data_IF_427275875767
#
_entry.id   IF_427275875767
#
_cell.length_a   1.000
_cell.length_b   1.000
_cell.length_c   1.000
_cell.angle_alpha   90.00
_cell.angle_beta   90.00
_cell.angle_gamma   90.00
#
_symmetry.space_group_name_H-M   'P 1'
#
loop_
_entity.id
_entity.type
_entity.pdbx_description
1 polymer ?
2 water ?
#
# COMPACT_ATOMS: atom_id res chain seq x y z
N UNK A 56 22.56 -1.94 -5.02
CA UNK A 56 21.45 -2.05 -4.05
C UNK A 56 20.12 -1.60 -4.69
N UNK A 57 19.30 -2.59 -5.01
CA UNK A 57 17.95 -2.33 -5.43
C UNK A 57 17.12 -2.10 -4.18
N UNK A 58 16.21 -1.13 -4.25
CA UNK A 58 15.43 -0.64 -3.10
C UNK A 58 13.96 -0.94 -3.25
N UNK A 59 13.56 -1.48 -4.40
CA UNK A 59 12.14 -1.69 -4.67
C UNK A 59 11.47 -2.52 -3.61
N UNK A 60 10.31 -2.11 -3.10
CA UNK A 60 9.71 -2.91 -2.06
C UNK A 60 10.04 -2.45 -0.63
N UNK A 61 11.19 -1.79 -0.42
CA UNK A 61 11.52 -1.23 0.88
C UNK A 61 10.47 -0.22 1.36
N UNK A 62 10.31 -0.14 2.69
CA UNK A 62 9.41 0.83 3.30
C UNK A 62 10.15 1.75 4.24
N UNK A 63 9.93 3.06 4.08
CA UNK A 63 10.59 4.05 4.87
C UNK A 63 9.57 4.89 5.54
N UNK A 64 9.96 5.39 6.70
CA UNK A 64 9.21 6.43 7.34
C UNK A 64 9.87 7.70 6.76
N UNK A 65 9.08 8.57 6.14
CA UNK A 65 9.71 9.63 5.30
C UNK A 65 8.97 10.99 5.54
N UNK A 66 9.50 12.10 5.01
CA UNK A 66 8.95 13.42 5.32
C UNK A 66 8.70 14.20 3.97
N UNK A 67 7.62 14.96 3.87
CA UNK A 67 7.33 15.74 2.66
C UNK A 67 8.28 16.89 2.66
N UNK A 68 9.04 17.00 1.59
CA UNK A 68 10.03 18.04 1.38
C UNK A 68 9.38 19.27 0.65
N UNK A 69 8.51 19.01 -0.32
CA UNK A 69 7.76 20.11 -0.87
C UNK A 69 6.52 19.56 -1.58
N UNK A 70 5.46 20.36 -1.71
CA UNK A 70 4.24 19.86 -2.32
C UNK A 70 4.20 20.64 -3.66
N UNK A 71 3.94 19.97 -4.78
CA UNK A 71 3.95 20.65 -6.12
C UNK A 71 2.54 20.65 -6.76
N UNK A 72 1.81 21.72 -6.61
CA UNK A 72 0.43 21.81 -7.06
C UNK A 72 0.30 21.70 -8.60
N UNK A 73 1.36 22.04 -9.34
CA UNK A 73 1.31 21.80 -10.85
C UNK A 73 1.30 20.34 -11.21
N UNK A 74 2.06 19.55 -10.47
CA UNK A 74 2.12 18.15 -10.77
C UNK A 74 1.13 17.33 -9.93
N UNK A 75 0.44 17.95 -8.97
CA UNK A 75 -0.39 17.24 -7.98
C UNK A 75 0.44 16.08 -7.40
N UNK A 76 1.64 16.45 -6.96
CA UNK A 76 2.59 15.50 -6.37
C UNK A 76 3.35 16.06 -5.18
N UNK A 77 3.92 15.18 -4.36
CA UNK A 77 4.80 15.64 -3.25
C UNK A 77 6.16 15.00 -3.51
N UNK A 78 7.23 15.71 -3.19
CA UNK A 78 8.58 15.13 -3.20
C UNK A 78 8.97 14.76 -1.73
N UNK A 79 9.71 13.67 -1.54
CA UNK A 79 9.79 12.96 -0.25
C UNK A 79 11.27 12.73 0.08
N UNK A 80 11.67 13.20 1.27
CA UNK A 80 12.95 12.78 1.85
C UNK A 80 12.76 11.42 2.55
N UNK A 81 13.36 10.36 2.01
CA UNK A 81 13.25 9.05 2.63
C UNK A 81 14.62 8.48 2.91
N UNK A 82 15.68 9.25 2.75
CA UNK A 82 17.03 8.69 3.03
C UNK A 82 17.80 8.29 1.75
N UNK A 83 17.24 8.52 0.57
CA UNK A 83 17.97 8.13 -0.65
C UNK A 83 18.80 9.25 -1.21
N UNK A 84 19.38 9.08 -2.39
CA UNK A 84 20.25 10.16 -2.90
C UNK A 84 19.44 11.37 -3.36
N UNK A 85 18.22 11.13 -3.85
CA UNK A 85 17.38 12.20 -4.33
C UNK A 85 16.05 12.01 -3.72
N UNK A 86 15.24 13.06 -3.75
CA UNK A 86 13.90 12.95 -3.21
C UNK A 86 13.10 11.95 -4.05
N UNK A 87 12.23 11.18 -3.41
CA UNK A 87 11.32 10.33 -4.11
C UNK A 87 10.09 11.13 -4.58
N UNK A 88 9.37 10.60 -5.56
CA UNK A 88 8.18 11.32 -6.16
C UNK A 88 6.92 10.61 -5.66
N UNK A 89 5.95 11.39 -5.14
CA UNK A 89 4.73 10.76 -4.64
C UNK A 89 3.54 11.47 -5.24
N UNK A 90 2.91 10.84 -6.23
CA UNK A 90 1.76 11.39 -6.93
C UNK A 90 0.62 11.42 -5.90
N UNK A 91 -0.24 12.43 -6.00
CA UNK A 91 -1.37 12.66 -5.06
C UNK A 91 -2.22 11.40 -5.05
N UNK A 92 -2.42 10.78 -6.21
CA UNK A 92 -3.33 9.64 -6.16
C UNK A 92 -2.73 8.39 -5.51
N UNK A 93 -1.42 8.41 -5.15
CA UNK A 93 -0.82 7.33 -4.38
C UNK A 93 -0.83 7.60 -2.86
N UNK A 94 -1.52 8.65 -2.46
CA UNK A 94 -1.53 9.05 -1.04
C UNK A 94 -2.82 8.65 -0.26
N UNK A 95 -2.64 7.78 0.74
CA UNK A 95 -3.80 7.16 1.42
C UNK A 95 -4.52 8.30 2.15
N UNK A 96 -5.84 8.32 2.12
CA UNK A 96 -6.57 9.41 2.85
C UNK A 96 -6.27 9.60 4.34
N UNK A 97 -5.80 8.54 5.03
CA UNK A 97 -5.37 8.72 6.38
C UNK A 97 -4.37 9.82 6.52
N UNK A 98 -3.77 10.22 5.42
CA UNK A 98 -2.70 11.22 5.51
C UNK A 98 -3.23 12.60 5.20
N UNK A 99 -4.48 12.68 4.72
CA UNK A 99 -5.10 13.99 4.43
C UNK A 99 -5.26 14.82 5.66
N UNK A 100 -4.97 16.11 5.55
CA UNK A 100 -5.18 16.97 6.73
C UNK A 100 -6.58 17.51 6.71
N UNK A 101 -7.51 16.71 7.24
CA UNK A 101 -8.95 17.01 7.12
C UNK A 101 -9.68 16.59 8.40
N UNK A 102 -10.83 17.19 8.69
CA UNK A 102 -11.39 16.78 9.95
C UNK A 102 -11.72 15.24 10.04
N UNK A 103 -11.67 14.64 11.23
CA UNK A 103 -11.88 13.16 11.45
C UNK A 103 -13.22 12.70 10.85
N UNK A 104 -14.24 13.58 10.91
CA UNK A 104 -15.54 13.35 10.24
C UNK A 104 -15.62 13.73 8.78
N UNK A 105 -14.47 13.87 8.13
CA UNK A 105 -14.45 13.94 6.69
C UNK A 105 -13.75 12.67 6.36
N UNK A 106 -12.71 12.32 7.10
CA UNK A 106 -11.97 11.19 6.70
C UNK A 106 -12.76 9.91 6.80
N UNK A 107 -13.77 9.91 7.68
CA UNK A 107 -14.73 8.80 7.78
C UNK A 107 -15.77 8.85 6.66
N UNK A 108 -16.23 10.03 6.25
CA UNK A 108 -17.29 10.12 5.21
C UNK A 108 -16.78 9.84 3.76
N UNK A 109 -15.84 8.91 3.67
CA UNK A 109 -14.80 8.89 2.63
C UNK A 109 -14.05 7.53 2.71
N UNK A 110 -13.87 6.97 3.90
CA UNK A 110 -13.34 5.62 4.01
C UNK A 110 -14.41 4.63 3.59
N UNK A 111 -15.60 4.78 4.17
CA UNK A 111 -16.81 4.09 3.71
C UNK A 111 -17.29 4.76 2.41
N UNK A 112 -16.95 4.14 1.28
CA UNK A 112 -17.05 4.68 -0.10
C UNK A 112 -18.10 5.76 -0.43
N UNK A 113 -18.05 6.87 0.31
CA UNK A 113 -18.94 8.04 0.18
C UNK A 113 -19.93 8.16 1.36
N UNK A 149 -14.41 -7.30 -12.90
CA UNK A 149 -13.34 -6.62 -12.19
C UNK A 149 -13.83 -5.54 -11.18
N UNK A 150 -14.17 -5.99 -9.98
CA UNK A 150 -14.49 -5.10 -8.83
C UNK A 150 -13.29 -4.26 -8.30
N UNK A 151 -12.18 -4.28 -9.04
CA UNK A 151 -11.11 -3.28 -8.89
C UNK A 151 -11.59 -1.89 -9.33
N UNK A 152 -12.58 -1.86 -10.25
CA UNK A 152 -13.25 -0.62 -10.68
C UNK A 152 -13.87 0.18 -9.53
N UNK A 153 -14.54 -0.50 -8.58
CA UNK A 153 -15.05 0.16 -7.38
C UNK A 153 -13.95 0.94 -6.62
N UNK A 154 -12.71 0.43 -6.69
CA UNK A 154 -11.54 1.08 -6.07
C UNK A 154 -11.02 2.18 -6.99
N UNK A 155 -11.09 1.90 -8.30
CA UNK A 155 -10.71 2.88 -9.32
C UNK A 155 -11.60 4.09 -9.19
N UNK A 156 -12.93 3.89 -9.23
CA UNK A 156 -13.90 5.00 -9.06
C UNK A 156 -13.59 5.76 -7.78
N UNK A 157 -13.39 4.99 -6.69
CA UNK A 157 -12.98 5.53 -5.40
C UNK A 157 -11.83 6.55 -5.46
N UNK A 158 -10.65 6.17 -5.97
CA UNK A 158 -9.55 7.14 -6.12
C UNK A 158 -9.93 8.36 -6.96
N UNK A 159 -10.65 8.12 -8.06
CA UNK A 159 -11.12 9.20 -8.95
C UNK A 159 -12.03 10.19 -8.23
N UNK A 160 -12.92 9.70 -7.36
CA UNK A 160 -13.67 10.55 -6.42
C UNK A 160 -12.77 11.58 -5.64
N UNK A 161 -11.72 11.09 -4.94
CA UNK A 161 -10.77 11.93 -4.19
C UNK A 161 -10.04 12.95 -5.06
N UNK A 162 -9.62 12.52 -6.25
CA UNK A 162 -8.84 13.41 -7.10
C UNK A 162 -9.72 14.57 -7.64
N UNK A 163 -10.97 14.27 -7.91
CA UNK A 163 -11.97 15.31 -8.24
C UNK A 163 -12.24 16.24 -7.03
N UNK A 164 -12.40 15.65 -5.84
CA UNK A 164 -12.78 16.38 -4.64
C UNK A 164 -11.71 17.31 -4.00
N UNK A 165 -10.42 16.94 -3.98
CA UNK A 165 -9.36 17.76 -3.36
C UNK A 165 -8.21 18.01 -4.31
N UNK A 166 -7.41 19.01 -3.96
CA UNK A 166 -6.16 19.25 -4.59
C UNK A 166 -5.10 19.00 -3.52
N UNK A 167 -3.96 18.44 -3.92
CA UNK A 167 -2.95 18.00 -2.96
C UNK A 167 -2.58 19.09 -1.92
N UNK A 168 -2.50 20.33 -2.37
CA UNK A 168 -2.02 21.43 -1.56
C UNK A 168 -3.09 21.78 -0.54
N UNK A 169 -4.34 21.31 -0.73
CA UNK A 169 -5.40 21.56 0.23
C UNK A 169 -5.26 20.59 1.46
N UNK A 170 -4.56 19.48 1.32
CA UNK A 170 -4.70 18.36 2.23
C UNK A 170 -3.33 17.77 2.67
N UNK A 171 -2.24 18.15 2.00
CA UNK A 171 -0.92 17.63 2.36
C UNK A 171 0.02 18.79 2.59
N UNK A 172 0.88 18.73 3.61
CA UNK A 172 1.78 19.89 3.77
C UNK A 172 3.25 19.49 3.92
N UNK A 173 4.13 20.42 3.60
CA UNK A 173 5.54 20.23 3.80
C UNK A 173 5.80 19.73 5.27
N UNK A 174 6.79 18.89 5.43
CA UNK A 174 7.22 18.34 6.70
C UNK A 174 6.34 17.25 7.20
N UNK A 175 5.21 17.01 6.57
CA UNK A 175 4.34 15.92 7.05
C UNK A 175 5.09 14.59 6.92
N UNK A 176 4.87 13.65 7.85
CA UNK A 176 5.51 12.33 7.82
C UNK A 176 4.53 11.24 7.33
N UNK A 177 5.05 10.31 6.54
CA UNK A 177 4.22 9.21 6.04
C UNK A 177 5.11 7.97 5.86
N UNK A 178 4.49 6.77 5.83
CA UNK A 178 5.15 5.58 5.40
C UNK A 178 4.99 5.44 3.84
N UNK A 179 6.09 5.10 3.19
CA UNK A 179 6.18 5.15 1.74
C UNK A 179 6.95 3.91 1.30
N UNK A 180 6.53 3.34 0.19
CA UNK A 180 7.19 2.19 -0.32
C UNK A 180 7.82 2.51 -1.68
N UNK A 181 9.02 2.01 -1.94
CA UNK A 181 9.62 2.19 -3.29
C UNK A 181 8.95 1.34 -4.38
N UNK A 182 8.43 1.98 -5.42
CA UNK A 182 7.75 1.29 -6.50
C UNK A 182 8.66 1.19 -7.68
N UNK A 183 9.37 2.26 -8.02
CA UNK A 183 10.31 2.25 -9.10
C UNK A 183 11.64 2.78 -8.57
N UNK A 184 12.73 2.15 -8.97
CA UNK A 184 14.07 2.48 -8.56
C UNK A 184 14.40 3.89 -9.03
N UNK A 185 15.27 4.57 -8.31
CA UNK A 185 15.88 5.81 -8.71
C UNK A 185 16.77 5.41 -9.87
N UNK A 186 16.71 6.14 -11.00
CA UNK A 186 17.52 5.83 -12.18
C UNK A 186 18.26 7.12 -12.52
N UNK A 187 19.52 7.19 -12.08
CA UNK A 187 20.38 8.34 -12.30
C UNK A 187 19.96 9.55 -11.51
N UNK A 188 19.68 10.61 -12.26
CA UNK A 188 19.24 11.86 -11.74
C UNK A 188 17.79 11.81 -11.38
N UNK A 189 17.09 10.77 -11.82
CA UNK A 189 15.65 10.67 -11.50
C UNK A 189 15.35 9.92 -10.18
N UNK A 190 14.63 10.54 -9.22
CA UNK A 190 14.40 9.94 -7.91
C UNK A 190 13.35 8.81 -8.02
N UNK A 191 13.31 8.02 -6.95
CA UNK A 191 12.47 6.87 -6.85
C UNK A 191 10.99 7.24 -6.95
N UNK A 192 10.19 6.36 -7.55
CA UNK A 192 8.74 6.56 -7.52
C UNK A 192 8.21 5.76 -6.31
N UNK A 193 7.31 6.39 -5.58
CA UNK A 193 6.83 5.94 -4.25
C UNK A 193 5.34 5.81 -4.25
N UNK A 194 4.86 5.09 -3.23
CA UNK A 194 3.45 5.03 -3.00
C UNK A 194 3.28 4.94 -1.48
N UNK A 195 2.12 5.35 -0.96
CA UNK A 195 1.69 5.01 0.38
C UNK A 195 0.80 3.76 0.47
N UNK A 196 0.32 3.21 -0.65
CA UNK A 196 -0.47 1.97 -0.67
C UNK A 196 0.52 0.81 -0.64
N UNK A 197 0.84 0.35 0.57
CA UNK A 197 1.80 -0.66 0.75
C UNK A 197 1.39 -2.05 0.31
N UNK A 198 2.38 -2.84 -0.05
CA UNK A 198 2.15 -4.26 -0.16
C UNK A 198 3.27 -5.13 0.42
N UNK A 199 2.88 -6.21 1.08
CA UNK A 199 3.85 -7.09 1.73
C UNK A 199 3.62 -8.46 1.12
N UNK A 200 4.63 -8.97 0.42
CA UNK A 200 4.53 -10.24 -0.32
C UNK A 200 5.06 -11.39 0.51
N UNK A 201 4.20 -12.37 0.80
CA UNK A 201 4.61 -13.64 1.45
C UNK A 201 4.91 -14.70 0.42
N UNK A 202 4.94 -15.99 0.82
CA UNK A 202 5.17 -17.07 -0.15
C UNK A 202 4.03 -17.21 -1.16
N UNK A 203 2.80 -17.25 -0.67
CA UNK A 203 1.71 -17.62 -1.55
C UNK A 203 0.85 -16.45 -1.91
N UNK A 204 1.11 -15.29 -1.29
CA UNK A 204 0.21 -14.15 -1.38
C UNK A 204 0.82 -12.82 -0.99
N UNK A 205 0.06 -11.76 -1.27
CA UNK A 205 0.50 -10.40 -1.06
C UNK A 205 -0.52 -9.69 -0.17
N UNK A 206 -0.09 -9.19 0.99
CA UNK A 206 -0.97 -8.43 1.85
C UNK A 206 -0.92 -6.92 1.50
N UNK A 207 -2.10 -6.28 1.47
CA UNK A 207 -2.24 -4.85 1.24
C UNK A 207 -2.86 -4.26 2.44
N UNK A 208 -2.02 -3.81 3.40
CA UNK A 208 -2.61 -3.53 4.71
C UNK A 208 -3.33 -2.22 4.73
N UNK A 209 -3.29 -1.56 3.54
CA UNK A 209 -3.65 -0.22 3.25
C UNK A 209 -4.79 -0.04 2.22
N UNK A 210 -5.19 -1.12 1.58
CA UNK A 210 -6.03 -1.03 0.42
C UNK A 210 -7.29 -1.85 0.69
N UNK A 211 -8.41 -1.14 0.85
CA UNK A 211 -9.69 -1.78 1.12
C UNK A 211 -10.12 -2.53 -0.13
N UNK A 212 -9.71 -3.78 -0.25
CA UNK A 212 -9.77 -4.51 -1.49
C UNK A 212 -10.25 -5.93 -1.15
N UNK A 213 -10.18 -6.29 0.12
CA UNK A 213 -10.82 -7.48 0.64
C UNK A 213 -10.14 -8.83 0.43
N UNK A 214 -9.16 -8.91 -0.45
CA UNK A 214 -8.59 -10.25 -0.73
C UNK A 214 -9.27 -11.17 -1.77
N UNK A 215 -8.43 -11.77 -2.60
CA UNK A 215 -8.84 -12.28 -3.87
C UNK A 215 -7.61 -12.92 -4.47
N UNK A 216 -7.65 -13.12 -5.79
CA UNK A 216 -6.82 -14.11 -6.45
C UNK A 216 -6.09 -13.48 -7.63
N UNK A 217 -4.89 -13.99 -7.93
CA UNK A 217 -4.09 -13.52 -9.06
C UNK A 217 -4.83 -13.61 -10.41
N UNK A 218 -4.38 -12.81 -11.38
CA UNK A 218 -4.97 -12.81 -12.75
C UNK A 218 -4.69 -14.12 -13.48
N UNK A 219 -3.63 -14.82 -13.07
CA UNK A 219 -3.43 -16.21 -13.51
C UNK A 219 -4.44 -17.13 -12.80
N UNK A 220 -5.69 -16.64 -12.70
CA UNK A 220 -6.77 -17.21 -11.86
C UNK A 220 -7.43 -18.42 -12.48
N UNK A 221 -6.82 -18.86 -13.59
CA UNK A 221 -7.45 -19.60 -14.70
C UNK A 221 -8.21 -20.90 -14.36
N UNK A 222 -7.49 -22.00 -14.10
CA UNK A 222 -8.12 -23.30 -13.86
C UNK A 222 -9.26 -23.19 -12.82
N UNK A 223 -10.49 -23.24 -13.33
CA UNK A 223 -11.74 -23.12 -12.57
C UNK A 223 -11.74 -23.74 -11.16
N UNK A 224 -11.23 -24.97 -11.05
CA UNK A 224 -11.14 -25.73 -9.78
C UNK A 224 -10.50 -24.91 -8.66
N UNK A 225 -9.25 -24.48 -8.87
CA UNK A 225 -8.48 -23.72 -7.89
C UNK A 225 -9.22 -22.46 -7.53
N UNK A 226 -9.67 -21.74 -8.57
CA UNK A 226 -10.22 -20.38 -8.38
C UNK A 226 -11.46 -20.34 -7.47
N UNK A 227 -12.40 -21.29 -7.65
CA UNK A 227 -13.57 -21.49 -6.76
C UNK A 227 -13.17 -21.96 -5.35
N UNK A 228 -12.20 -22.88 -5.29
CA UNK A 228 -11.60 -23.36 -4.03
C UNK A 228 -10.88 -22.24 -3.28
N UNK A 229 -10.00 -21.53 -3.98
CA UNK A 229 -9.26 -20.43 -3.37
C UNK A 229 -10.18 -19.30 -2.96
N UNK A 230 -11.13 -18.92 -3.83
CA UNK A 230 -12.07 -17.88 -3.42
C UNK A 230 -12.73 -18.26 -2.07
N UNK A 231 -13.11 -19.55 -1.93
CA UNK A 231 -13.61 -20.08 -0.66
C UNK A 231 -12.56 -19.92 0.47
N UNK A 232 -11.34 -20.39 0.21
CA UNK A 232 -10.19 -20.15 1.10
C UNK A 232 -10.04 -18.64 1.51
N UNK A 233 -9.83 -17.74 0.55
CA UNK A 233 -9.63 -16.31 0.94
C UNK A 233 -10.89 -15.76 1.59
N UNK A 234 -12.03 -16.38 1.28
CA UNK A 234 -13.31 -15.99 1.89
C UNK A 234 -13.24 -16.19 3.41
N UNK A 235 -12.77 -17.35 3.85
CA UNK A 235 -12.74 -17.71 5.27
C UNK A 235 -11.72 -16.95 6.10
N UNK A 236 -10.85 -16.20 5.43
CA UNK A 236 -9.78 -15.51 6.16
C UNK A 236 -10.23 -14.37 7.03
N UNK A 237 -11.43 -13.82 6.80
CA UNK A 237 -11.90 -12.63 7.55
C UNK A 237 -10.93 -11.43 7.43
N UNK A 238 -10.42 -11.16 6.22
CA UNK A 238 -9.48 -10.03 5.97
C UNK A 238 -10.13 -8.73 6.46
N UNK A 239 -9.44 -8.01 7.37
CA UNK A 239 -10.07 -6.86 7.99
C UNK A 239 -10.52 -5.73 7.03
N UNK A 240 -11.56 -4.99 7.46
CA UNK A 240 -11.72 -3.57 7.22
C UNK A 240 -11.24 -3.07 5.88
N UNK A 241 -10.05 -2.50 5.93
CA UNK A 241 -9.45 -1.78 4.83
C UNK A 241 -8.13 -2.39 4.35
N UNK A 242 -8.09 -3.74 4.37
CA UNK A 242 -7.00 -4.51 3.79
C UNK A 242 -7.37 -5.34 2.59
N UNK A 243 -6.36 -5.81 1.90
CA UNK A 243 -6.57 -6.78 0.84
C UNK A 243 -5.55 -7.90 1.01
N UNK A 244 -5.87 -9.08 0.47
CA UNK A 244 -4.87 -10.14 0.31
C UNK A 244 -4.95 -10.79 -1.09
N UNK A 245 -3.88 -10.77 -1.88
CA UNK A 245 -3.98 -11.41 -3.19
C UNK A 245 -3.16 -12.68 -3.29
N UNK A 246 -3.87 -13.77 -3.57
CA UNK A 246 -3.24 -15.04 -3.71
C UNK A 246 -2.48 -15.06 -5.02
N UNK A 247 -1.18 -15.33 -4.94
CA UNK A 247 -0.34 -15.46 -6.10
C UNK A 247 -0.40 -16.88 -6.61
N UNK A 248 0.14 -17.06 -7.82
CA UNK A 248 0.12 -18.36 -8.47
C UNK A 248 0.85 -19.46 -7.67
N UNK A 249 1.86 -19.10 -6.86
CA UNK A 249 2.57 -20.12 -6.09
C UNK A 249 1.59 -20.84 -5.16
N UNK A 250 0.47 -20.18 -4.88
CA UNK A 250 -0.54 -20.69 -3.97
C UNK A 250 -1.70 -21.47 -4.59
N UNK A 251 -1.88 -21.40 -5.91
CA UNK A 251 -2.99 -22.09 -6.59
C UNK A 251 -3.00 -23.54 -6.15
N UNK A 252 -1.88 -24.23 -6.37
CA UNK A 252 -1.76 -25.64 -6.01
C UNK A 252 -1.29 -25.77 -4.57
N UNK A 253 -1.88 -24.97 -3.69
CA UNK A 253 -1.37 -24.84 -2.31
C UNK A 253 -2.31 -25.25 -1.16
N UNK A 254 -1.67 -25.83 -0.14
CA UNK A 254 -2.34 -26.37 1.04
C UNK A 254 -3.56 -25.62 1.53
N UNK A 255 -4.46 -26.39 2.13
CA UNK A 255 -5.62 -25.83 2.81
C UNK A 255 -5.23 -24.55 3.61
N UNK A 256 -4.13 -24.69 4.35
CA UNK A 256 -3.82 -23.92 5.56
C UNK A 256 -2.39 -23.42 5.49
N UNK A 257 -1.72 -23.74 4.39
CA UNK A 257 -0.41 -23.20 4.10
C UNK A 257 -0.58 -21.72 3.79
N UNK A 258 -1.79 -21.38 3.33
CA UNK A 258 -2.17 -20.01 2.98
C UNK A 258 -2.59 -19.20 4.22
N UNK A 259 -3.29 -19.82 5.16
CA UNK A 259 -3.65 -19.15 6.43
C UNK A 259 -2.40 -18.77 7.26
N UNK A 260 -1.48 -19.74 7.40
CA UNK A 260 -0.17 -19.51 8.01
C UNK A 260 0.56 -18.31 7.36
N UNK A 261 0.71 -18.34 6.04
CA UNK A 261 1.42 -17.32 5.25
C UNK A 261 0.77 -15.95 5.47
N UNK A 262 -0.55 -15.92 5.41
CA UNK A 262 -1.33 -14.71 5.65
C UNK A 262 -1.05 -14.19 7.07
N UNK A 263 -1.09 -15.10 8.05
CA UNK A 263 -0.90 -14.73 9.43
C UNK A 263 0.47 -14.18 9.65
N UNK A 264 1.45 -14.76 8.98
CA UNK A 264 2.78 -14.21 9.05
C UNK A 264 2.81 -12.74 8.55
N UNK A 265 2.15 -12.47 7.42
CA UNK A 265 2.12 -11.10 6.91
C UNK A 265 1.38 -10.13 7.84
N UNK A 266 0.30 -10.59 8.47
CA UNK A 266 -0.40 -9.73 9.44
C UNK A 266 0.57 -9.33 10.59
N UNK A 267 1.36 -10.29 11.09
CA UNK A 267 2.36 -10.01 12.15
C UNK A 267 3.47 -9.07 11.66
N UNK A 268 3.92 -9.28 10.43
CA UNK A 268 4.90 -8.43 9.83
C UNK A 268 4.37 -6.95 9.69
N UNK A 269 3.11 -6.80 9.27
CA UNK A 269 2.45 -5.50 9.31
C UNK A 269 2.42 -4.86 10.73
N UNK A 270 2.11 -5.66 11.74
CA UNK A 270 2.19 -5.21 13.12
C UNK A 270 3.58 -4.75 13.49
N UNK A 271 4.57 -5.57 13.15
CA UNK A 271 5.97 -5.24 13.34
C UNK A 271 6.38 -3.94 12.71
N UNK A 272 6.01 -3.77 11.45
CA UNK A 272 6.23 -2.50 10.72
C UNK A 272 5.62 -1.28 11.41
N UNK A 273 4.37 -1.38 11.83
CA UNK A 273 3.73 -0.25 12.54
C UNK A 273 4.41 -0.02 13.90
N UNK A 274 4.83 -1.10 14.55
CA UNK A 274 5.56 -0.90 15.78
C UNK A 274 6.95 -0.23 15.54
N UNK A 275 7.69 -0.62 14.49
CA UNK A 275 9.02 -0.04 14.20
C UNK A 275 8.89 1.47 13.95
N UNK A 276 7.80 1.83 13.25
CA UNK A 276 7.59 3.24 12.93
C UNK A 276 7.41 4.10 14.19
N UNK A 277 6.77 3.59 15.26
CA UNK A 277 6.58 4.44 16.43
C UNK A 277 7.90 4.73 17.10
N UNK A 278 8.92 3.89 16.84
CA UNK A 278 10.27 4.08 17.49
C UNK A 278 11.34 4.67 16.58
N UNK A 279 10.89 5.15 15.41
CA UNK A 279 11.78 5.72 14.37
C UNK A 279 11.53 7.21 14.12
N UNK A 280 12.54 7.89 13.54
CA UNK A 280 12.41 9.29 13.18
C UNK A 280 12.71 9.47 11.66
N UNK A 281 11.84 10.23 10.96
CA UNK A 281 12.24 11.12 9.74
C UNK A 281 12.73 10.25 8.81
N UNK A 282 13.99 10.50 8.34
CA UNK A 282 13.93 9.41 7.31
C UNK A 282 14.46 8.17 8.00
N UNK A 283 13.81 7.03 7.83
CA UNK A 283 14.30 5.80 8.46
C UNK A 283 13.80 4.67 7.58
N UNK A 284 14.67 3.68 7.33
CA UNK A 284 14.29 2.44 6.72
C UNK A 284 13.52 1.66 7.82
N UNK A 285 12.27 1.28 7.52
CA UNK A 285 11.40 0.53 8.38
C UNK A 285 11.22 -0.95 8.00
N UNK A 286 11.33 -1.27 6.72
CA UNK A 286 11.21 -2.67 6.28
C UNK A 286 11.97 -2.83 4.98
N UNK A 287 12.77 -3.88 4.99
CA UNK A 287 13.57 -4.18 3.86
C UNK A 287 13.01 -5.38 3.11
N UNK A 288 12.69 -5.12 1.84
CA UNK A 288 12.21 -6.14 0.91
C UNK A 288 13.15 -7.32 0.99
N UNK A 289 12.69 -8.45 1.51
CA UNK A 289 13.67 -9.44 1.98
C UNK A 289 14.48 -10.03 0.84
N UNK A 290 13.83 -10.84 0.00
CA UNK A 290 14.38 -11.32 -1.27
C UNK A 290 13.66 -10.69 -2.47
#
# INVERSE_FOLDING_TARGET
>A
MGSSHHHHHHSSGLVPRGSHMSKKMLIDAAHAEETRVVVVDGTRVEEFDFESQTRKQLRGNIYLAKVTRVEPSLQAAFIEYGGNRHGFLAFNEIHPDYYQIPVADREALMRDDSGDDEDDTPISRRASGGDDEDDVNGGDRAVDDDDDDVEEELARRKRRLMRKYKIQEVIRRRQIMLVQVVKEERGNKGAVLTTYLSLAGRYGVLMPNTARGGGISRKITAVTDRKRLKSVVQSLDVPQGMGLIVRTAGAKRTKAEIKRDYEYLLRLWENIRENTLHSIAPALIYEEED
#
